data_IF_170926369175
#
_entry.id   IF_170926369175
#
_cell.length_a   1.000
_cell.length_b   1.000
_cell.length_c   1.000
_cell.angle_alpha   90.00
_cell.angle_beta   90.00
_cell.angle_gamma   90.00
#
_symmetry.space_group_name_H-M   'P 1'
#
loop_
_entity.id
_entity.type
_entity.pdbx_description
1 polymer ?
#
# COMPACT_ATOMS: atom_id res chain seq x y z
N UNK A 1 19.65 -24.29 -20.78
CA UNK A 1 18.84 -23.39 -19.51
C UNK A 1 20.04 -21.83 -19.41
N UNK A 2 19.74 -21.23 -20.75
CA UNK A 2 20.81 -19.52 -20.49
C UNK A 2 20.48 -18.53 -21.25
N UNK A 3 19.31 -18.42 -21.29
CA UNK A 3 18.30 -16.58 -21.85
C UNK A 3 18.11 -16.25 -21.20
N UNK A 4 17.58 -16.50 -19.90
CA UNK A 4 16.48 -15.72 -18.65
C UNK A 4 16.94 -14.73 -18.04
N UNK A 5 19.12 -14.78 -18.15
CA UNK A 5 19.25 -13.95 -17.50
C UNK A 5 20.16 -12.69 -17.85
N UNK A 6 20.28 -12.75 -19.34
CA UNK A 6 20.54 -11.83 -20.04
C UNK A 6 19.60 -10.63 -20.21
N UNK A 7 17.98 -10.83 -20.78
CA UNK A 7 17.40 -10.09 -20.83
C UNK A 7 16.81 -9.33 -19.69
N UNK A 8 16.87 -9.61 -18.54
CA UNK A 8 16.44 -9.30 -17.14
C UNK A 8 17.61 -8.25 -16.93
N UNK A 9 18.90 -8.73 -17.12
CA UNK A 9 19.98 -7.86 -16.71
C UNK A 9 20.48 -6.89 -17.31
N UNK A 10 20.44 -6.85 -18.54
CA UNK A 10 19.89 -5.93 -19.58
C UNK A 10 18.93 -4.70 -19.28
N UNK A 11 17.49 -5.65 -18.91
CA UNK A 11 16.40 -4.64 -18.50
C UNK A 11 16.80 -3.80 -17.13
N UNK A 12 17.65 -4.75 -15.99
CA UNK A 12 17.99 -3.62 -14.79
C UNK A 12 19.05 -2.38 -15.08
N UNK A 13 20.06 -2.80 -16.48
CA UNK A 13 21.15 -1.76 -16.60
C UNK A 13 20.71 -0.51 -17.29
N UNK A 14 19.52 -1.17 -18.00
CA UNK A 14 18.63 0.03 -18.45
C UNK A 14 18.28 1.25 -17.03
N UNK A 15 17.55 0.42 -16.31
CA UNK A 15 16.24 1.04 -14.99
C UNK A 15 17.52 1.23 -14.26
N UNK A 16 18.75 1.01 -13.98
CA UNK A 16 19.95 1.84 -13.30
C UNK A 16 20.59 3.31 -13.70
N UNK A 17 20.48 3.33 -15.77
CA UNK A 17 20.84 4.32 -16.20
C UNK A 17 19.82 5.88 -16.26
N UNK A 18 18.80 5.04 -15.98
CA UNK A 18 17.74 6.48 -15.15
C UNK A 18 17.85 7.17 -14.02
N UNK A 19 18.60 6.60 -13.20
CA UNK A 19 19.10 7.36 -12.00
C UNK A 19 20.06 8.59 -12.40
N UNK A 20 19.32 9.71 -11.59
CA UNK A 20 20.20 10.80 -12.02
C UNK A 20 21.15 11.17 -11.65
N UNK A 21 21.90 11.38 -12.39
CA UNK A 21 23.48 11.85 -11.84
C UNK A 21 23.12 13.02 -10.93
N UNK A 22 23.90 12.71 -9.46
CA UNK A 22 23.96 13.47 -8.61
C UNK A 22 23.14 13.19 -7.35
N UNK A 23 22.44 12.20 -7.64
CA UNK A 23 20.93 12.27 -6.64
C UNK A 23 20.04 13.22 -6.43
N UNK A 24 18.85 13.44 -6.11
CA UNK A 24 18.12 14.50 -5.85
C UNK A 24 16.76 13.92 -5.64
N UNK A 25 15.64 14.41 -4.74
CA UNK A 25 14.48 14.08 -4.55
C UNK A 25 13.31 14.55 -5.61
N UNK A 26 12.18 14.35 -5.67
CA UNK A 26 11.34 15.03 -6.72
C UNK A 26 10.88 16.41 -5.67
N UNK A 27 10.39 17.14 -6.78
CA UNK A 27 9.57 18.43 -6.44
C UNK A 27 8.65 18.24 -5.14
N UNK A 28 8.17 17.04 -4.66
CA UNK A 28 7.34 17.01 -3.94
C UNK A 28 7.64 16.73 -2.44
N UNK A 29 7.40 16.63 -1.04
CA UNK A 29 7.84 16.71 -0.10
C UNK A 29 7.80 15.06 0.27
N UNK A 30 7.71 13.80 -0.45
CA UNK A 30 7.31 12.84 -0.17
C UNK A 30 5.80 12.04 -0.54
N UNK A 31 5.59 10.69 0.24
CA UNK A 31 4.40 10.62 0.34
C UNK A 31 3.26 11.13 1.32
N UNK A 32 2.44 11.58 1.03
CA UNK A 32 1.29 11.93 2.18
C UNK A 32 0.46 10.48 2.51
N UNK A 33 -0.15 9.93 2.06
CA UNK A 33 -0.63 8.12 2.12
C UNK A 33 -0.01 7.19 1.10
N UNK A 34 -0.40 6.34 1.40
CA UNK A 34 -0.97 5.20 0.29
C UNK A 34 -2.09 3.88 0.98
N UNK A 35 -3.10 3.83 -0.54
CA UNK A 35 -4.10 3.37 0.08
C UNK A 35 -4.36 2.54 -0.84
N UNK A 36 -4.97 1.11 -0.12
CA UNK A 36 -4.63 0.06 -0.32
C UNK A 36 -6.07 -0.95 -0.38
N UNK A 37 -6.38 -2.14 -0.70
CA UNK A 37 -7.22 -3.50 -0.08
C UNK A 37 -7.39 -4.14 0.77
N UNK A 38 -8.05 -4.06 1.77
CA UNK A 38 -8.07 -4.94 2.74
C UNK A 38 -9.29 -5.93 2.80
N UNK A 39 -9.04 -7.21 3.02
CA UNK A 39 -10.35 -8.53 3.08
C UNK A 39 -10.95 -8.53 4.19
N UNK A 40 -10.34 -7.84 5.42
CA UNK A 40 -10.71 -8.04 6.92
C UNK A 40 -9.89 -6.82 7.64
N UNK A 41 -11.02 -5.41 7.65
CA UNK A 41 -10.91 -4.41 8.62
C UNK A 41 -10.05 -4.72 9.86
N UNK A 42 -10.74 -5.26 10.53
CA UNK A 42 -10.49 -6.03 12.06
C UNK A 42 -9.16 -6.33 12.01
N UNK A 43 -9.14 -7.49 11.11
CA UNK A 43 -7.93 -8.27 11.43
C UNK A 43 -6.56 -7.86 10.92
N UNK A 44 -6.92 -6.91 10.20
CA UNK A 44 -5.77 -5.73 9.13
C UNK A 44 -5.53 -4.74 10.84
N UNK A 45 -6.29 -3.86 11.44
CA UNK A 45 -5.99 -2.91 12.62
C UNK A 45 -5.62 -3.69 13.75
N UNK A 46 -5.79 -5.04 14.14
CA UNK A 46 -5.41 -5.89 14.91
C UNK A 46 -3.42 -5.94 14.73
N UNK A 47 -4.06 -6.53 13.48
CA UNK A 47 -2.14 -6.87 13.17
C UNK A 47 -1.22 -5.19 12.90
N UNK A 48 -1.58 -4.52 12.50
CA UNK A 48 -0.89 -3.03 12.27
C UNK A 48 -1.16 -2.06 13.74
N UNK A 49 -2.04 -2.27 14.27
CA UNK A 49 -2.09 -1.70 16.21
C UNK A 49 -1.17 -2.28 16.92
N UNK A 50 -1.03 -3.89 16.88
CA UNK A 50 -0.77 -4.85 18.30
C UNK A 50 0.76 -5.31 17.82
N UNK A 51 0.75 -5.46 16.25
CA UNK A 51 1.80 -6.54 16.53
C UNK A 51 3.09 -5.04 15.53
N UNK A 52 2.67 -4.18 15.31
CA UNK A 52 3.01 -2.96 13.97
C UNK A 52 3.61 -1.80 15.08
N UNK A 53 2.79 -1.59 16.07
CA UNK A 53 2.61 -0.46 16.85
C UNK A 53 2.50 0.71 16.28
N UNK A 54 1.05 0.32 14.91
CA UNK A 54 0.73 1.47 14.32
C UNK A 54 -1.06 1.69 14.37
N UNK A 55 -0.83 2.61 15.17
CA UNK A 55 -2.71 2.51 15.94
C UNK A 55 -3.64 3.29 14.48
N UNK A 56 -4.56 2.59 14.40
CA UNK A 56 -5.62 3.45 13.68
C UNK A 56 -6.07 5.06 13.59
N UNK A 57 -6.10 5.75 13.19
CA UNK A 57 -6.27 7.01 13.60
C UNK A 57 -7.50 7.69 12.96
N UNK A 58 -8.29 7.09 11.73
CA UNK A 58 -9.45 7.62 11.39
C UNK A 58 -9.95 6.03 10.70
N UNK A 59 -11.46 6.27 10.85
CA UNK A 59 -12.32 5.39 10.26
C UNK A 59 -13.68 6.34 9.71
N UNK A 60 -13.88 5.89 8.41
CA UNK A 60 -15.14 6.81 7.76
C UNK A 60 -15.94 5.85 6.99
N UNK A 61 -16.91 6.43 6.40
CA UNK A 61 -17.53 5.86 4.96
C UNK A 61 -16.53 5.88 3.71
N UNK A 62 -16.48 5.25 3.33
CA UNK A 62 -15.95 5.67 1.58
C UNK A 62 -17.03 6.76 0.53
N UNK A 63 -16.60 7.66 0.45
CA UNK A 63 -17.19 8.41 0.33
C UNK A 63 -17.52 7.79 -1.65
N UNK A 64 -17.20 7.27 -2.48
CA UNK A 64 -17.59 6.38 -3.73
C UNK A 64 -18.06 5.43 -3.19
N UNK A 65 -18.81 4.84 -2.45
CA UNK A 65 -19.29 3.56 -2.04
C UNK A 65 -19.57 3.65 -0.95
N UNK A 66 -21.11 3.51 -0.66
CA UNK A 66 -21.54 3.63 0.38
C UNK A 66 -21.36 2.45 1.69
N UNK A 67 -21.04 0.90 0.83
CA UNK A 67 -21.13 -0.28 1.68
C UNK A 67 -19.34 -0.45 2.15
N UNK A 68 -18.52 0.26 1.45
CA UNK A 68 -17.09 0.55 1.91
C UNK A 68 -16.65 1.43 2.96
N UNK A 69 -15.98 0.56 3.89
CA UNK A 69 -15.23 1.20 4.78
C UNK A 69 -13.65 2.22 4.81
N UNK A 70 -13.57 3.29 5.07
CA UNK A 70 -11.99 3.68 4.75
C UNK A 70 -11.70 3.56 6.34
N UNK A 71 -10.50 3.41 6.33
CA UNK A 71 -9.76 2.87 7.58
C UNK A 71 -8.53 3.61 7.79
N UNK A 72 -7.38 4.37 7.91
CA UNK A 72 -6.01 4.83 8.11
C UNK A 72 -5.21 4.23 9.72
N UNK A 73 -4.30 3.77 9.17
CA UNK A 73 -3.44 4.09 10.21
C UNK A 73 -2.19 4.80 10.09
N UNK A 74 -1.36 5.22 11.26
CA UNK A 74 -0.48 6.09 11.24
C UNK A 74 0.62 4.89 11.17
N UNK A 75 1.90 5.52 10.30
CA UNK A 75 3.14 4.92 9.66
C UNK A 75 4.30 5.57 9.84
N UNK A 76 3.93 6.63 10.64
CA UNK A 76 5.29 7.43 11.14
C UNK A 76 5.28 8.78 10.17
N UNK A 77 5.87 10.07 10.76
CA UNK A 77 6.26 11.05 9.88
C UNK A 77 5.11 11.92 9.77
N UNK A 78 3.61 11.41 10.24
CA UNK A 78 2.78 12.13 9.69
C UNK A 78 2.08 11.47 8.31
N UNK A 79 2.23 10.81 7.86
CA UNK A 79 1.95 9.15 6.83
C UNK A 79 1.18 8.25 7.06
N UNK A 80 -0.03 8.35 6.68
CA UNK A 80 -0.75 7.15 6.65
C UNK A 80 -0.50 5.97 5.94
N UNK A 81 -1.08 4.73 6.43
CA UNK A 81 -1.63 3.61 5.20
C UNK A 81 -2.98 3.73 5.78
N UNK A 82 -4.10 3.64 4.42
CA UNK A 82 -5.46 3.59 3.88
C UNK A 82 -5.51 2.45 3.89
N UNK A 83 -6.33 1.77 4.20
CA UNK A 83 -7.58 0.84 4.01
C UNK A 83 -8.99 0.65 3.67
N UNK A 84 -9.22 0.22 2.16
CA UNK A 84 -10.39 0.39 1.97
C UNK A 84 -10.92 -1.70 1.65
N UNK A 85 -12.43 -2.21 2.77
CA UNK A 85 -12.51 -2.91 2.38
C UNK A 85 -13.47 -2.79 0.94
N UNK A 86 -14.35 -3.84 0.49
CA UNK A 86 -15.51 -3.98 -0.62
C UNK A 86 -16.21 -5.26 -0.61
N UNK A 87 -17.10 -5.20 0.41
CA UNK A 87 -18.09 -6.34 0.87
C UNK A 87 -18.67 -6.96 -0.21
N UNK A 88 -18.91 -6.16 -1.18
CA UNK A 88 -19.41 -6.43 -2.61
C UNK A 88 -18.48 -7.50 -3.80
N UNK A 89 -17.63 -7.27 -3.36
CA UNK A 89 -16.13 -7.48 -4.47
C UNK A 89 -15.73 -8.75 -4.47
N UNK A 90 -15.96 -9.77 -4.90
CA UNK A 90 -15.42 -11.00 -4.69
C UNK A 90 -14.26 -11.79 -4.37
N UNK A 91 -13.56 -11.27 -5.01
CA UNK A 91 -11.99 -11.21 -4.79
C UNK A 91 -11.33 -10.67 -3.63
N UNK A 92 -11.97 -9.69 -3.34
CA UNK A 92 -11.61 -8.88 -1.82
C UNK A 92 -12.56 -9.21 -0.52
N UNK A 93 -13.10 -9.93 -0.97
CA UNK A 93 -13.65 -10.96 0.33
C UNK A 93 -12.71 -11.85 0.71
N UNK A 94 -12.45 -11.99 2.22
CA UNK A 94 -12.13 -12.91 2.71
C UNK A 94 -13.18 -14.41 2.15
N UNK A 95 -12.25 -15.58 2.02
CA UNK A 95 -12.49 -16.49 1.37
C UNK A 95 -13.02 -17.62 2.85
N UNK A 96 -14.05 -18.12 2.30
CA UNK A 96 -14.32 -19.36 4.12
C UNK A 96 -13.38 -20.07 4.37
N UNK A 97 -13.12 -20.29 4.92
CA UNK A 97 -11.86 -21.38 5.35
C UNK A 97 -12.11 -22.95 4.45
#
# INVERSE_FOLDING_TARGET
MTGSNDATDAKRERLRSLIPAGGGDGPTQGVNHIAVFAKDLEATAQFYGEVMDMPVISVTANRDVQESTHMNVAIGNGMALSFFDFPHVPRLQRRAP
#
